data_IF_248382065725
#
_entry.id   IF_248382065725
#
_cell.length_a   1.000
_cell.length_b   1.000
_cell.length_c   1.000
_cell.angle_alpha   90.00
_cell.angle_beta   90.00
_cell.angle_gamma   90.00
#
_symmetry.space_group_name_H-M   'P 1'
#
loop_
_entity.id
_entity.type
_entity.pdbx_description
1 polymer ?
#
# COMPACT_ATOMS: atom_id res chain seq x y z
N UNK A 1 -11.92 7.60 -24.79
CA UNK A 1 -12.42 6.92 -23.65
C UNK A 1 -13.08 7.37 -23.01
N UNK A 2 -14.47 6.51 -22.57
CA UNK A 2 -15.17 7.06 -21.51
C UNK A 2 -14.68 5.76 -20.13
N UNK A 3 -14.37 6.42 -19.24
CA UNK A 3 -13.69 5.09 -17.97
C UNK A 3 -14.57 5.28 -16.92
N UNK A 4 -14.78 4.43 -16.39
CA UNK A 4 -15.72 4.06 -15.59
C UNK A 4 -14.63 3.76 -14.35
N UNK A 5 -14.03 4.04 -12.77
CA UNK A 5 -13.35 3.93 -12.07
C UNK A 5 -13.85 3.84 -10.35
N UNK A 6 -13.69 2.49 -10.37
CA UNK A 6 -14.47 2.52 -8.48
C UNK A 6 -13.81 1.68 -7.45
N UNK A 7 -14.47 2.58 -6.50
CA UNK A 7 -13.12 2.18 -5.44
C UNK A 7 -14.25 2.88 -4.30
N UNK A 8 -14.66 1.93 -3.21
CA UNK A 8 -15.46 1.49 -2.16
C UNK A 8 -15.72 3.07 -1.17
N UNK A 9 -14.35 3.48 -0.76
CA UNK A 9 -14.58 4.94 -0.08
C UNK A 9 -13.53 5.41 -0.31
N UNK A 10 -13.93 7.03 -0.93
CA UNK A 10 -12.84 8.27 -1.22
C UNK A 10 -12.38 9.17 0.22
N UNK A 11 -11.29 8.87 0.81
CA UNK A 11 -11.26 9.89 1.70
C UNK A 11 -9.45 10.55 1.54
N UNK A 12 -9.15 11.66 2.45
CA UNK A 12 -7.90 12.23 2.82
C UNK A 12 -6.82 11.12 3.09
N UNK A 13 -5.54 11.26 2.54
CA UNK A 13 -4.46 10.63 3.22
C UNK A 13 -4.53 8.68 3.20
N UNK A 14 -5.41 8.55 2.16
CA UNK A 14 -5.24 6.98 1.95
C UNK A 14 -4.43 6.85 0.94
N UNK A 15 -3.53 5.49 0.80
CA UNK A 15 -2.86 5.29 -0.42
C UNK A 15 -3.05 5.17 -1.54
N UNK A 16 -4.33 3.89 -1.28
CA UNK A 16 -5.07 3.72 -2.83
C UNK A 16 -5.91 4.77 -3.39
N UNK A 17 -6.50 5.56 -2.49
CA UNK A 17 -7.49 7.15 -2.77
C UNK A 17 -6.54 7.88 -3.21
N UNK A 18 -5.58 8.57 -3.28
CA UNK A 18 -4.19 8.95 -3.95
C UNK A 18 -3.94 8.40 -5.36
N UNK A 19 -3.63 7.13 -5.11
CA UNK A 19 -3.61 6.30 -6.23
C UNK A 19 -4.70 6.59 -7.25
N UNK A 20 -5.78 6.10 -6.67
CA UNK A 20 -7.22 6.49 -7.34
C UNK A 20 -6.98 7.79 -8.79
N UNK A 21 -6.56 8.79 -7.33
CA UNK A 21 -7.20 10.09 -8.21
C UNK A 21 -5.83 10.82 -8.91
N UNK A 22 -4.83 10.31 -8.86
CA UNK A 22 -3.51 10.94 -9.20
C UNK A 22 -3.58 10.05 -10.80
N UNK A 23 -4.01 8.61 -11.09
CA UNK A 23 -4.18 7.57 -11.75
C UNK A 23 -5.40 8.02 -12.80
N UNK A 24 -6.56 8.84 -12.63
CA UNK A 24 -7.77 9.56 -13.00
C UNK A 24 -7.06 10.53 -13.65
N UNK A 25 -5.95 11.28 -13.10
CA UNK A 25 -5.69 12.61 -13.66
C UNK A 25 -4.53 12.05 -14.64
N UNK A 26 -3.80 11.74 -14.70
CA UNK A 26 -3.02 10.79 -15.87
C UNK A 26 -3.87 10.43 -16.72
N UNK A 27 -4.92 9.41 -16.49
CA UNK A 27 -5.83 9.13 -17.32
C UNK A 27 -6.11 10.12 -18.52
N UNK A 28 -7.07 11.25 -17.75
CA UNK A 28 -7.68 12.36 -18.44
C UNK A 28 -6.58 13.22 -19.21
N UNK A 29 -5.24 13.71 -18.42
CA UNK A 29 -4.11 14.58 -19.47
C UNK A 29 -4.05 13.41 -20.53
N UNK A 30 -4.27 12.21 -20.98
CA UNK A 30 -4.10 11.44 -22.41
C UNK A 30 -5.23 11.20 -23.23
N UNK A 31 -6.10 12.31 -22.92
CA UNK A 31 -7.16 13.22 -23.73
C UNK A 31 -8.44 11.78 -23.17
N UNK A 32 -8.90 11.12 -22.28
CA UNK A 32 -9.41 10.42 -21.83
C UNK A 32 -10.63 10.80 -20.97
N UNK A 33 -12.08 11.02 -20.85
CA UNK A 33 -12.95 11.03 -19.90
C UNK A 33 -12.69 9.90 -18.73
N UNK A 34 -13.16 10.67 -17.45
CA UNK A 34 -12.75 9.70 -16.29
C UNK A 34 -14.20 10.03 -15.16
N UNK A 35 -14.89 9.13 -14.85
CA UNK A 35 -15.82 9.36 -13.69
C UNK A 35 -15.68 8.09 -12.81
N UNK A 36 -15.17 9.05 -11.16
CA UNK A 36 -15.23 8.08 -10.27
C UNK A 36 -16.45 7.72 -9.39
N UNK A 37 -17.01 6.36 -9.43
CA UNK A 37 -17.78 6.34 -8.53
C UNK A 37 -17.16 5.93 -7.21
N UNK A 38 -17.86 5.86 -5.92
CA UNK A 38 -17.83 5.56 -4.55
C UNK A 38 -18.86 5.60 -3.76
N UNK A 39 -18.62 4.38 -2.80
CA UNK A 39 -20.28 4.70 -1.56
C UNK A 39 -19.82 5.46 -0.39
N UNK A 40 -19.01 6.05 -0.84
CA UNK A 40 -18.50 6.68 1.16
C UNK A 40 -17.18 8.08 0.26
N UNK A 41 -17.60 9.40 0.19
CA UNK A 41 -17.14 10.60 0.08
C UNK A 41 -16.54 10.95 1.57
N UNK A 42 -15.63 11.24 1.87
CA UNK A 42 -15.31 12.24 3.47
C UNK A 42 -15.05 13.37 2.85
N UNK A 43 -14.52 13.65 1.86
CA UNK A 43 -14.21 15.15 1.47
C UNK A 43 -14.36 15.69 -0.21
N UNK A 44 -15.18 16.15 -0.75
CA UNK A 44 -15.31 16.57 -2.03
C UNK A 44 -14.39 17.30 -2.34
N UNK A 45 -13.34 17.91 -2.27
CA UNK A 45 -12.46 18.82 -3.11
C UNK A 45 -11.45 17.92 -2.93
N UNK A 46 -11.41 16.55 -2.90
CA UNK A 46 -9.92 15.52 -3.36
C UNK A 46 -9.99 15.45 -4.61
N UNK A 47 -10.84 15.44 -5.17
CA UNK A 47 -11.21 15.46 -7.03
C UNK A 47 -11.63 16.47 -8.13
N UNK A 48 -11.69 17.95 -7.20
CA UNK A 48 -12.07 19.00 -7.70
C UNK A 48 -12.00 19.18 -9.21
N UNK A 49 -11.32 17.87 -10.24
CA UNK A 49 -11.61 18.26 -11.82
C UNK A 49 -12.12 17.06 -12.01
N UNK A 50 -12.50 15.67 -11.06
CA UNK A 50 -12.82 14.81 -11.70
C UNK A 50 -14.33 14.51 -11.17
N UNK A 51 -15.33 13.85 -12.38
CA UNK A 51 -16.59 14.11 -11.82
C UNK A 51 -16.33 12.89 -10.77
N UNK A 52 -16.99 12.82 -9.79
CA UNK A 52 -17.18 11.65 -8.26
C UNK A 52 -18.78 11.46 -8.24
N UNK A 53 -19.29 9.90 -8.23
CA UNK A 53 -20.93 9.80 -8.10
C UNK A 53 -20.72 8.88 -7.16
N UNK A 54 -21.66 9.50 -6.05
CA UNK A 54 -21.64 9.02 -5.03
C UNK A 54 -22.54 7.97 -4.86
N UNK A 55 -22.71 6.37 -4.84
CA UNK A 55 -23.79 5.62 -4.99
C UNK A 55 -24.17 5.50 -3.31
N UNK A 56 -25.64 5.48 -3.03
CA UNK A 56 -26.09 5.21 -1.76
C UNK A 56 -25.75 3.76 -1.20
N UNK A 57 -25.39 3.78 0.03
CA UNK A 57 -25.14 2.66 0.57
C UNK A 57 -25.21 1.89 2.00
N UNK A 58 -26.11 1.17 2.74
CA UNK A 58 -26.72 1.43 4.01
C UNK A 58 -26.09 0.21 4.66
N UNK A 59 -24.95 -0.44 3.83
CA UNK A 59 -24.66 -1.70 4.60
C UNK A 59 -23.64 -1.24 5.75
N UNK A 60 -24.19 -2.16 7.04
CA UNK A 60 -23.17 -1.56 8.61
C UNK A 60 -21.91 -2.75 8.24
N UNK A 61 -21.64 -3.55 7.88
CA UNK A 61 -20.47 -4.27 7.44
C UNK A 61 -19.69 -4.12 6.52
N UNK A 62 -18.20 -3.84 6.73
CA UNK A 62 -17.67 -3.71 5.25
C UNK A 62 -17.28 -4.64 3.95
N UNK A 63 -17.51 -6.36 4.54
CA UNK A 63 -17.92 -6.92 3.54
C UNK A 63 -19.28 -6.82 2.03
N UNK A 64 -20.69 -6.41 2.86
CA UNK A 64 -21.59 -6.08 2.48
C UNK A 64 -21.36 -4.83 1.89
N UNK A 65 -21.35 -3.78 2.42
CA UNK A 65 -20.68 -2.55 1.83
C UNK A 65 -19.92 -2.86 0.43
N UNK A 66 -18.90 -3.30 0.15
CA UNK A 66 -18.16 -4.32 -0.94
C UNK A 66 -19.29 -4.69 -1.82
N UNK A 67 -19.64 -5.47 -1.51
CA UNK A 67 -20.71 -6.53 -2.02
C UNK A 67 -21.64 -5.82 -2.78
N UNK A 68 -22.37 -4.64 -2.14
CA UNK A 68 -23.32 -3.87 -2.60
C UNK A 68 -23.26 -2.83 -3.65
N UNK A 69 -21.69 -2.21 -3.35
CA UNK A 69 -21.32 -1.38 -3.62
C UNK A 69 -20.93 -1.94 -5.66
N UNK A 70 -20.23 -3.42 -5.31
CA UNK A 70 -20.30 -4.03 -6.13
C UNK A 70 -20.95 -4.59 -7.57
N UNK A 71 -22.37 -4.92 -7.13
CA UNK A 71 -23.41 -4.58 -7.45
C UNK A 71 -24.16 -3.45 -8.14
N UNK A 72 -24.13 -2.09 -7.72
CA UNK A 72 -24.52 -0.85 -7.66
C UNK A 72 -23.48 -0.39 -9.02
N UNK A 73 -22.64 -0.66 -8.79
CA UNK A 73 -21.53 0.04 -9.76
C UNK A 73 -21.43 -0.91 -11.23
N UNK A 74 -21.58 -2.45 -10.89
CA UNK A 74 -21.74 -2.68 -12.15
C UNK A 74 -22.98 -2.25 -12.98
N UNK A 75 -24.34 -2.79 -12.39
CA UNK A 75 -25.61 -1.98 -13.43
C UNK A 75 -25.34 -0.41 -13.63
N UNK A 76 -24.40 0.06 -12.77
CA UNK A 76 -24.71 1.93 -13.09
C UNK A 76 -23.50 1.73 -14.68
N UNK A 77 -22.37 1.04 -14.41
CA UNK A 77 -22.20 1.32 -15.58
C UNK A 77 -21.32 0.14 -16.65
N UNK A 78 -22.26 -0.61 -16.41
CA UNK A 78 -22.81 -1.72 -18.30
C UNK A 78 -23.19 -1.03 -19.58
N UNK A 79 -22.20 -1.01 -20.48
CA UNK A 79 -22.86 -0.34 -21.55
C UNK A 79 -22.64 0.93 -21.79
N UNK A 80 -22.32 1.80 -20.84
CA UNK A 80 -21.92 3.17 -20.43
C UNK A 80 -20.49 3.43 -20.72
N UNK A 81 -19.64 2.43 -20.48
CA UNK A 81 -18.55 3.03 -20.49
C UNK A 81 -17.48 2.01 -21.44
N UNK A 82 -16.59 2.64 -21.96
CA UNK A 82 -15.52 1.98 -22.98
C UNK A 82 -14.64 0.84 -21.77
N UNK A 83 -14.17 1.59 -20.82
CA UNK A 83 -13.30 0.39 -19.93
C UNK A 83 -13.70 0.79 -18.16
N UNK A 84 -13.65 -0.66 -18.12
CA UNK A 84 -14.36 -0.40 -16.47
C UNK A 84 -13.34 -0.71 -15.33
N UNK A 85 -12.73 0.15 -14.69
CA UNK A 85 -11.24 -0.23 -13.90
C UNK A 85 -11.90 -0.43 -12.06
N UNK A 86 -11.67 -0.91 -11.64
CA UNK A 86 -11.75 -1.31 -10.11
C UNK A 86 -10.41 -0.80 -8.94
N UNK A 87 -10.35 -0.13 -8.08
CA UNK A 87 -9.42 0.29 -7.34
C UNK A 87 -9.85 -0.70 -6.02
N UNK A 88 -10.90 -1.28 -5.83
CA UNK A 88 -11.06 -2.55 -4.58
C UNK A 88 -11.61 -3.85 -5.86
N UNK A 89 -11.69 -4.77 -5.27
CA UNK A 89 -12.18 -6.12 -5.91
C UNK A 89 -13.71 -6.18 -6.19
N UNK A 90 -14.11 -5.57 -7.36
CA UNK A 90 -15.36 -5.68 -7.68
C UNK A 90 -16.26 -6.76 -8.89
N UNK A 91 -17.24 -6.64 -9.62
CA UNK A 91 -17.84 -7.16 -10.51
C UNK A 91 -17.62 -6.54 -11.88
N UNK A 92 -16.90 -7.55 -12.86
CA UNK A 92 -17.14 -7.46 -14.25
C UNK A 92 -16.50 -6.12 -14.89
N UNK A 93 -14.87 -6.49 -14.24
CA UNK A 93 -13.32 -5.17 -14.22
C UNK A 93 -13.20 -5.66 -15.44
N UNK A 94 -12.96 -4.64 -16.32
CA UNK A 94 -11.91 -4.53 -17.58
C UNK A 94 -10.31 -4.62 -16.81
N UNK A 95 -10.19 -3.43 -15.99
CA UNK A 95 -8.72 -3.78 -15.13
C UNK A 95 -9.28 -3.41 -13.44
N UNK A 96 -8.26 -4.23 -13.31
CA UNK A 96 -8.17 -4.18 -11.38
C UNK A 96 -6.64 -3.56 -10.87
N UNK A 97 -6.84 -2.19 -10.20
CA UNK A 97 -5.22 -2.25 -9.64
C UNK A 97 -5.20 -2.77 -8.11
N UNK A 98 -4.88 -3.62 -8.21
CA UNK A 98 -4.94 -4.67 -6.77
C UNK A 98 -3.91 -4.26 -5.74
N UNK A 99 -4.47 -3.37 -5.16
CA UNK A 99 -3.63 -2.82 -3.71
C UNK A 99 -3.48 -3.56 -2.39
N UNK A 100 -4.88 -5.08 -1.91
CA UNK A 100 -5.37 -5.81 -1.36
C UNK A 100 -4.07 -6.68 -1.15
N UNK A 101 -4.40 -7.46 0.17
CA UNK A 101 -3.96 -8.59 -0.14
C UNK A 101 -4.50 -10.04 -0.58
N UNK A 102 -4.45 -11.58 -1.27
CA UNK A 102 -5.51 -11.99 -1.56
C UNK A 102 -5.65 -13.09 -0.53
N UNK A 103 -7.34 -12.86 -0.29
CA UNK A 103 -8.26 -13.41 1.06
C UNK A 103 -8.05 -15.13 0.05
N UNK A 104 -8.10 -15.30 -0.71
CA UNK A 104 -7.76 -16.74 -0.90
C UNK A 104 -6.86 -17.93 -0.15
N UNK A 105 -5.27 -16.95 -0.70
CA UNK A 105 -4.36 -17.46 0.14
C UNK A 105 -4.64 -17.91 1.19
N UNK A 106 -4.57 -16.18 1.90
CA UNK A 106 -4.98 -16.26 3.57
C UNK A 106 -5.93 -17.41 4.30
N UNK A 107 -6.92 -18.06 3.21
CA UNK A 107 -7.76 -19.05 4.14
C UNK A 107 -7.56 -20.40 2.98
N UNK A 108 -6.42 -20.66 2.64
CA UNK A 108 -5.94 -21.67 2.57
C UNK A 108 -4.98 -22.36 3.45
N UNK A 109 -4.41 -21.04 4.16
CA UNK A 109 -3.54 -21.23 5.22
C UNK A 109 -4.41 -20.89 6.75
N UNK A 110 -5.43 -20.52 6.70
CA UNK A 110 -6.12 -20.08 7.79
C UNK A 110 -7.80 -20.54 7.63
N UNK A 111 -8.01 -22.08 7.14
CA UNK A 111 -9.44 -22.53 6.76
C UNK A 111 -10.19 -22.31 7.76
N UNK A 112 -10.39 -21.96 8.81
CA UNK A 112 -11.08 -22.06 9.78
C UNK A 112 -11.88 -20.63 9.78
N UNK A 113 -11.21 -19.31 8.55
CA UNK A 113 -11.83 -17.89 8.32
C UNK A 113 -12.90 -18.73 7.35
N UNK A 114 -13.36 -19.37 6.98
CA UNK A 114 -14.07 -19.69 6.03
C UNK A 114 -15.70 -19.88 6.63
N UNK A 115 -15.56 -19.71 8.24
CA UNK A 115 -16.78 -20.19 8.84
C UNK A 115 -17.70 -18.44 8.56
N UNK A 116 -16.80 -17.59 8.25
CA UNK A 116 -16.97 -16.31 8.72
C UNK A 116 -17.52 -15.53 7.42
N UNK A 117 -18.58 -15.21 7.44
CA UNK A 117 -19.57 -14.39 6.11
C UNK A 117 -18.41 -13.36 5.37
N UNK A 118 -17.57 -12.55 5.91
CA UNK A 118 -16.78 -11.80 5.63
C UNK A 118 -16.29 -11.85 4.36
N UNK A 119 -15.04 -13.16 4.84
CA UNK A 119 -14.16 -13.81 3.79
C UNK A 119 -14.71 -14.65 3.04
N UNK A 120 -16.41 -15.39 3.06
CA UNK A 120 -16.55 -15.83 1.81
C UNK A 120 -16.81 -15.18 0.77
N UNK A 121 -17.54 -13.84 1.43
CA UNK A 121 -17.88 -12.93 0.34
C UNK A 121 -16.83 -11.99 -0.22
N UNK A 122 -15.59 -11.85 0.45
CA UNK A 122 -14.68 -11.30 -0.18
C UNK A 122 -13.73 -11.99 -1.17
N UNK A 123 -13.52 -13.26 -0.93
CA UNK A 123 -13.34 -14.57 -2.13
C UNK A 123 -14.40 -14.69 -3.02
N UNK A 124 -15.73 -14.16 -2.82
CA UNK A 124 -16.09 -14.30 -4.06
C UNK A 124 -15.94 -13.20 -4.86
N UNK A 125 -15.91 -11.54 -4.53
CA UNK A 125 -15.53 -11.16 -5.40
C UNK A 125 -14.03 -10.88 -6.14
N UNK A 126 -13.16 -11.72 -5.12
CA UNK A 126 -12.01 -11.81 -5.71
C UNK A 126 -11.77 -12.70 -6.88
N UNK A 127 -12.76 -13.65 -6.77
CA UNK A 127 -12.75 -14.74 -8.02
C UNK A 127 -13.17 -14.14 -8.86
N UNK A 128 -13.52 -13.20 -9.08
CA UNK A 128 -14.49 -12.34 -10.46
C UNK A 128 -13.16 -11.68 -11.53
N UNK A 129 -12.30 -11.67 -10.46
CA UNK A 129 -11.18 -10.70 -11.23
C UNK A 129 -9.63 -11.77 -11.43
N UNK A 130 -9.92 -12.91 -10.64
CA UNK A 130 -8.33 -13.72 -10.08
C UNK A 130 -8.83 -15.31 -11.11
N UNK A 131 -10.03 -15.63 -11.28
CA UNK A 131 -10.50 -17.44 -11.83
C UNK A 131 -9.36 -17.30 -13.22
N UNK A 132 -8.96 -18.47 -13.03
CA UNK A 132 -7.97 -18.81 -14.09
C UNK A 132 -8.54 -18.12 -15.74
N UNK A 133 -9.60 -18.37 -16.10
CA UNK A 133 -10.24 -18.56 -17.14
C UNK A 133 -10.64 -16.70 -17.42
N UNK A 134 -10.37 -15.82 -16.67
CA UNK A 134 -10.60 -14.95 -16.12
C UNK A 134 -10.56 -13.84 -17.75
N UNK A 135 -10.73 -12.79 -17.96
CA UNK A 135 -10.49 -11.36 -18.85
C UNK A 135 -10.11 -10.01 -17.98
N UNK A 136 -10.04 -9.86 -17.16
CA UNK A 136 -9.49 -8.77 -15.70
C UNK A 136 -8.08 -8.71 -15.90
N UNK A 137 -7.34 -7.65 -16.27
CA UNK A 137 -6.23 -7.26 -15.96
C UNK A 137 -6.06 -6.71 -15.10
N UNK A 138 -4.77 -7.26 -14.62
CA UNK A 138 -4.41 -7.26 -12.93
C UNK A 138 -3.00 -6.11 -12.55
N UNK A 139 -3.07 -5.17 -12.38
CA UNK A 139 -2.17 -3.92 -12.25
C UNK A 139 -1.87 -4.25 -10.62
N UNK A 140 0.00 -5.09 -10.29
CA UNK A 140 -0.03 -5.30 -8.71
C UNK A 140 0.82 -4.59 -8.01
N UNK A 141 1.08 -3.82 -6.90
CA UNK A 141 2.60 -3.11 -6.95
C UNK A 141 3.18 -3.50 -6.19
N UNK A 142 3.91 -5.18 -6.17
CA UNK A 142 4.17 -5.86 -5.68
C UNK A 142 4.57 -6.88 -6.33
N UNK A 143 5.88 -7.92 -6.49
CA UNK A 143 5.52 -9.02 -6.65
C UNK A 143 5.67 -9.97 -5.59
N UNK A 144 5.45 -9.83 -3.94
CA UNK A 144 4.97 -10.83 -3.44
C UNK A 144 3.40 -10.95 -3.69
N UNK A 145 2.46 -10.30 -4.07
CA UNK A 145 1.26 -10.19 -4.51
C UNK A 145 0.90 -11.03 -5.61
N UNK A 146 1.95 -11.10 -6.69
CA UNK A 146 1.59 -12.14 -7.73
C UNK A 146 1.85 -13.77 -7.06
N UNK A 147 2.91 -13.85 -6.17
CA UNK A 147 3.14 -14.93 -5.76
C UNK A 147 1.96 -15.64 -4.91
N UNK A 148 1.32 -14.92 -4.51
CA UNK A 148 -0.05 -14.99 -3.68
C UNK A 148 -1.12 -15.12 -4.63
N UNK A 149 -1.53 -14.46 -4.83
CA UNK A 149 -2.57 -14.71 -6.25
C UNK A 149 -2.63 -16.29 -6.87
N UNK A 150 -1.34 -16.19 -8.08
CA UNK A 150 -0.65 -17.30 -8.58
C UNK A 150 -0.88 -18.40 -7.45
N UNK A 151 -0.42 -18.58 -6.30
CA UNK A 151 -0.59 -19.77 -5.21
C UNK A 151 -2.27 -20.14 -4.99
N UNK A 152 -3.07 -18.97 -5.09
CA UNK A 152 -4.67 -19.07 -4.63
C UNK A 152 -4.99 -19.07 -5.74
N UNK A 153 -5.24 -18.70 -7.04
CA UNK A 153 -5.86 -18.95 -8.37
C UNK A 153 -5.48 -19.07 -9.88
N UNK A 154 -4.05 -19.25 -9.81
CA UNK A 154 -3.09 -19.82 -11.35
C UNK A 154 -3.99 -19.47 -12.30
N UNK A 155 -4.00 -17.92 -11.29
CA UNK A 155 -4.06 -16.40 -12.75
C UNK A 155 -3.64 -16.68 -13.71
N UNK A 156 -4.14 -16.27 -14.93
CA UNK A 156 -2.85 -16.79 -16.20
C UNK A 156 -1.79 -15.18 -16.18
N UNK A 157 -0.35 -15.36 -16.19
CA UNK A 157 0.26 -14.40 -16.27
C UNK A 157 0.62 -13.41 -17.06
N UNK A 158 -0.25 -13.52 -18.53
CA UNK A 158 -0.42 -12.61 -18.94
C UNK A 158 -1.18 -11.85 -18.77
N UNK A 159 -2.07 -11.70 -17.79
CA UNK A 159 -2.97 -10.86 -17.39
C UNK A 159 -2.38 -10.12 -16.43
N UNK A 160 -1.25 -10.43 -15.79
CA UNK A 160 -0.85 -9.65 -14.69
C UNK A 160 0.49 -9.10 -14.66
N UNK A 161 0.53 -8.00 -14.56
CA UNK A 161 1.28 -6.72 -14.47
C UNK A 161 1.89 -6.14 -13.13
N UNK A 162 3.15 -6.19 -12.56
CA UNK A 162 3.97 -5.49 -11.66
C UNK A 162 4.34 -4.27 -12.14
N UNK A 163 4.09 -3.02 -11.58
CA UNK A 163 4.15 -1.93 -11.65
C UNK A 163 5.36 -0.99 -10.57
N UNK A 164 5.94 -0.11 -11.21
CA UNK A 164 7.13 0.09 -10.45
C UNK A 164 6.42 0.97 -8.92
N UNK A 165 7.65 1.33 -8.56
CA UNK A 165 6.98 2.19 -7.06
C UNK A 165 5.82 3.17 -7.46
N UNK A 166 5.00 3.39 -6.36
CA UNK A 166 4.09 4.19 -6.83
C UNK A 166 4.65 5.43 -5.75
N UNK A 167 5.64 5.79 -5.40
CA UNK A 167 6.46 6.76 -4.34
C UNK A 167 6.03 8.49 -5.07
N UNK A 168 5.56 9.07 -4.18
CA UNK A 168 5.25 10.45 -4.39
C UNK A 168 6.64 11.19 -3.96
N UNK A 169 6.50 12.08 -5.59
CA UNK A 169 7.84 13.10 -5.45
C UNK A 169 8.20 13.74 -4.40
N UNK A 170 6.53 14.52 -4.15
CA UNK A 170 6.97 15.72 -2.19
C UNK A 170 7.44 14.35 -1.05
N UNK A 171 7.33 13.20 -1.42
CA UNK A 171 7.48 12.18 -0.15
C UNK A 171 9.59 12.26 -0.20
N UNK A 172 9.85 12.69 -1.38
CA UNK A 172 11.70 12.40 -1.36
C UNK A 172 11.80 14.15 -0.68
N UNK A 173 12.27 14.31 0.60
CA UNK A 173 13.06 15.38 1.16
C UNK A 173 14.17 14.88 2.26
N UNK A 174 15.30 14.44 1.06
CA UNK A 174 16.41 14.36 1.94
C UNK A 174 17.15 15.46 2.62
N UNK A 175 17.06 16.90 2.23
CA UNK A 175 17.33 18.50 2.56
C UNK A 175 17.24 18.25 4.21
N UNK A 176 15.33 17.84 4.38
CA UNK A 176 15.11 17.88 5.30
C UNK A 176 16.01 17.01 6.84
N UNK A 177 16.92 16.27 6.08
CA UNK A 177 17.96 15.51 7.42
C UNK A 177 19.15 16.31 7.71
N UNK A 178 18.71 17.78 8.24
CA UNK A 178 19.97 18.29 8.41
C UNK A 178 19.96 18.37 9.74
N UNK A 179 21.42 18.70 10.65
CA UNK A 179 21.47 18.38 11.82
C UNK A 179 20.53 19.97 12.63
N UNK A 180 20.31 20.75 11.96
CA UNK A 180 19.40 21.64 12.11
C UNK A 180 18.26 21.35 11.89
N UNK A 181 17.53 20.68 11.10
CA UNK A 181 15.81 19.97 11.63
C UNK A 181 16.37 18.63 12.42
N UNK A 182 17.01 18.22 12.59
CA UNK A 182 17.12 17.02 13.51
C UNK A 182 17.01 17.52 14.88
N UNK A 183 18.15 18.33 15.38
CA UNK A 183 18.16 18.97 16.90
C UNK A 183 16.95 19.99 16.86
N UNK A 184 16.43 20.61 15.88
CA UNK A 184 14.95 21.16 16.42
C UNK A 184 14.01 20.00 16.39
N UNK A 185 13.81 18.99 16.07
CA UNK A 185 12.34 17.93 16.20
C UNK A 185 13.03 17.10 17.23
N UNK A 186 13.93 16.67 17.58
CA UNK A 186 14.50 15.77 18.83
C UNK A 186 14.09 16.73 20.40
N UNK A 187 14.52 18.16 20.32
CA UNK A 187 14.47 19.52 21.21
C UNK A 187 12.36 19.45 21.55
N UNK A 188 11.88 19.27 20.45
CA UNK A 188 10.52 19.21 20.37
C UNK A 188 9.93 17.90 20.95
N UNK A 189 10.69 16.63 21.03
CA UNK A 189 10.04 15.66 21.52
C UNK A 189 10.77 14.87 22.61
N UNK A 190 11.60 16.03 23.16
CA UNK A 190 12.15 15.85 24.60
C UNK A 190 13.22 14.25 24.47
N UNK A 191 13.42 14.38 23.58
CA UNK A 191 14.50 13.65 22.90
C UNK A 191 16.35 14.62 23.21
N UNK A 192 17.25 13.41 23.88
CA UNK A 192 18.45 13.64 23.87
C UNK A 192 19.28 13.79 22.11
N UNK A 193 20.61 14.16 22.16
CA UNK A 193 21.22 14.07 20.72
C UNK A 193 21.61 12.86 21.14
N UNK A 194 21.82 12.24 21.93
CA UNK A 194 22.57 10.75 22.21
C UNK A 194 21.85 9.62 22.16
N UNK A 195 20.29 9.90 22.67
CA UNK A 195 19.12 8.83 22.28
C UNK A 195 19.17 7.73 20.39
N UNK A 196 19.30 6.48 20.91
CA UNK A 196 19.33 6.37 19.77
C UNK A 196 17.59 6.05 19.63
N UNK A 197 17.21 6.70 18.37
CA UNK A 197 15.86 6.73 17.54
C UNK A 197 15.17 6.17 17.33
N UNK A 198 14.29 5.16 17.13
CA UNK A 198 13.65 4.09 16.25
C UNK A 198 12.10 5.03 16.03
N UNK A 199 11.76 4.73 15.07
CA UNK A 199 10.62 5.45 14.14
C UNK A 199 9.75 4.29 13.69
N UNK A 200 8.65 4.24 13.68
CA UNK A 200 7.63 3.08 13.49
C UNK A 200 6.12 3.77 12.70
N UNK A 201 5.74 4.04 11.92
CA UNK A 201 4.89 4.35 11.36
C UNK A 201 4.03 3.28 10.71
N UNK A 202 2.57 3.83 11.47
CA UNK A 202 0.96 3.03 10.87
C UNK A 202 0.28 3.23 11.59
N UNK A 203 -1.16 2.63 10.65
CA UNK A 203 -2.64 2.35 11.63
C UNK A 203 -2.66 0.80 12.22
N UNK A 204 -2.29 0.27 11.40
CA UNK A 204 -2.17 -1.46 12.21
C UNK A 204 -0.97 -2.12 12.98
N UNK A 205 -1.23 -1.85 14.13
CA UNK A 205 0.01 -1.70 14.96
C UNK A 205 0.40 -3.45 15.09
N UNK A 206 -0.28 -4.17 15.05
CA UNK A 206 -0.04 -5.62 15.26
C UNK A 206 0.33 -5.83 13.54
N UNK A 207 -0.30 -5.40 12.58
CA UNK A 207 0.07 -6.16 10.98
C UNK A 207 1.51 -5.33 10.39
N UNK A 208 1.53 -4.30 11.45
CA UNK A 208 2.87 -3.49 10.30
C UNK A 208 4.14 -4.04 12.12
N UNK A 209 3.68 -5.00 12.74
CA UNK A 209 4.89 -5.40 13.91
C UNK A 209 5.34 -4.43 15.01
N UNK A 210 4.50 -3.59 14.99
CA UNK A 210 4.83 -2.23 15.93
C UNK A 210 5.31 -2.83 17.57
N UNK A 211 4.27 -4.35 17.60
CA UNK A 211 4.08 -4.64 18.96
C UNK A 211 5.52 -5.44 19.03
N UNK A 212 6.46 -6.03 17.93
CA UNK A 212 7.85 -6.85 17.88
C UNK A 212 9.16 -5.73 18.18
N UNK A 213 8.73 -4.54 17.63
CA UNK A 213 9.42 -3.25 17.54
C UNK A 213 9.19 -3.00 19.71
N UNK A 214 8.21 -2.77 20.24
CA UNK A 214 8.14 -3.02 21.19
C UNK A 214 8.79 -3.92 21.91
N UNK A 215 8.71 -4.81 21.87
CA UNK A 215 9.17 -5.87 22.33
C UNK A 215 10.93 -5.77 22.57
N UNK A 216 11.66 -5.45 21.06
CA UNK A 216 12.67 -5.43 21.08
C UNK A 216 13.69 -4.21 22.51
N UNK A 217 13.16 -3.53 22.55
CA UNK A 217 12.82 -1.72 23.34
C UNK A 217 13.78 -2.77 24.86
N UNK A 218 13.43 -4.27 25.34
CA UNK A 218 13.98 -4.65 26.31
C UNK A 218 15.69 -5.03 26.09
N UNK A 219 15.86 -5.37 25.08
CA UNK A 219 17.47 -5.34 24.80
C UNK A 219 17.90 -4.04 24.52
N UNK A 220 17.60 -2.93 24.25
CA UNK A 220 18.31 -1.57 23.76
C UNK A 220 17.44 -1.00 24.94
N UNK A 221 18.12 -0.70 26.36
CA UNK A 221 17.99 0.20 26.80
C UNK A 221 18.28 1.55 26.62
N UNK A 222 19.23 1.82 25.95
CA UNK A 222 19.43 3.46 25.07
C UNK A 222 17.97 3.82 24.11
N UNK A 223 17.46 2.61 23.41
CA UNK A 223 16.55 3.11 22.35
C UNK A 223 15.50 3.32 22.55
N UNK A 224 15.23 4.83 22.08
CA UNK A 224 13.35 5.08 22.10
C UNK A 224 12.98 4.92 20.82
N UNK A 225 11.50 4.87 21.18
CA UNK A 225 10.33 4.46 20.21
C UNK A 225 9.52 5.13 19.80
N UNK A 226 10.16 5.88 18.73
CA UNK A 226 8.46 7.24 18.10
C UNK A 226 7.28 6.08 17.44
N UNK A 227 6.09 6.37 17.77
CA UNK A 227 5.43 5.57 16.76
C UNK A 227 4.02 6.77 16.25
N UNK A 228 4.22 7.11 14.63
CA UNK A 228 3.25 7.84 14.38
C UNK A 228 2.11 6.93 13.76
N UNK A 229 1.09 7.50 13.50
CA UNK A 229 -0.29 6.77 12.92
C UNK A 229 -1.33 6.94 13.97
N UNK A 230 -1.53 6.34 15.28
CA UNK A 230 -2.26 6.14 15.78
C UNK A 230 -2.35 6.87 17.26
N UNK A 231 -3.24 7.44 17.69
CA UNK A 231 -3.39 8.33 18.89
C UNK A 231 -3.41 7.22 20.41
N UNK A 232 -2.74 7.59 21.52
CA UNK A 232 -2.35 7.07 22.38
C UNK A 232 -3.73 6.51 22.84
N UNK A 233 -4.42 6.80 22.32
CA UNK A 233 -6.65 7.15 23.04
C UNK A 233 -7.27 5.44 22.23
N UNK A 234 -6.19 5.47 20.72
CA UNK A 234 -6.97 4.71 20.10
C UNK A 234 -7.01 2.87 20.92
N UNK A 235 -7.87 2.19 20.52
CA UNK A 235 -8.18 0.98 21.64
C UNK A 235 -7.23 -0.05 21.28
N UNK A 236 -6.15 -0.07 20.05
CA UNK A 236 -5.04 -0.77 19.72
C UNK A 236 -3.53 0.13 20.27
N UNK A 237 -3.70 0.92 20.46
CA UNK A 237 -2.57 1.46 21.41
C UNK A 237 -2.76 1.06 22.70
N UNK A 238 -3.59 1.68 23.15
CA UNK A 238 -4.20 1.33 24.79
C UNK A 238 -3.68 0.13 24.85
N UNK A 239 -4.03 -1.15 23.87
CA UNK A 239 -3.86 -2.36 24.45
C UNK A 239 -2.15 -2.80 24.34
N UNK A 240 -1.24 -2.01 23.18
CA UNK A 240 -0.06 -2.11 23.12
C UNK A 240 0.67 -1.36 24.10
N UNK A 241 0.39 -0.46 24.60
CA UNK A 241 0.86 0.88 25.76
C UNK A 241 0.71 0.14 27.24
N UNK A 242 -0.26 -1.16 27.64
CA UNK A 242 -0.55 -2.09 28.43
C UNK A 242 0.79 -2.55 28.38
N UNK A 243 0.93 -3.40 27.30
CA UNK A 243 2.08 -4.55 26.95
C UNK A 243 3.26 -3.95 27.31
N UNK A 244 3.72 -2.79 26.94
CA UNK A 244 4.82 -1.73 26.62
C UNK A 244 5.01 -1.53 28.39
N UNK A 245 3.78 -1.06 29.38
CA UNK A 245 4.36 -1.35 30.63
C UNK A 245 4.72 -2.65 31.70
N UNK A 246 4.08 -3.70 30.69
CA UNK A 246 4.48 -4.93 31.44
C UNK A 246 5.84 -5.34 31.31
N UNK A 247 6.38 -4.57 30.27
CA UNK A 247 7.74 -5.05 29.89
C UNK A 247 8.58 -4.18 30.46
N UNK A 248 7.96 -2.91 31.56
CA UNK A 248 8.87 -1.94 31.66
C UNK A 248 9.44 -1.14 30.55
N UNK A 249 8.80 -1.05 29.61
CA UNK A 249 9.57 -0.06 28.26
C UNK A 249 8.76 1.50 27.71
N UNK A 250 7.71 1.29 28.37
CA UNK A 250 6.62 2.48 28.23
C UNK A 250 7.12 3.85 28.25
N UNK A 251 8.04 4.06 29.25
CA UNK A 251 8.79 5.39 29.24
C UNK A 251 9.78 6.02 27.98
N UNK A 252 9.82 4.91 27.08
CA UNK A 252 10.54 4.99 26.17
C UNK A 252 10.06 5.16 24.96
N UNK A 253 8.63 5.22 24.84
CA UNK A 253 7.67 5.07 23.79
C UNK A 253 7.14 6.34 23.81
N UNK A 254 7.04 6.68 22.45
CA UNK A 254 6.11 8.32 22.10
C UNK A 254 5.48 8.33 21.00
N UNK A 255 4.34 8.21 21.60
CA UNK A 255 2.64 8.18 20.29
C UNK A 255 2.61 9.63 20.14
N UNK A 256 2.76 9.15 18.66
CA UNK A 256 2.67 10.83 18.02
C UNK A 256 1.48 11.50 17.35
N UNK A 257 0.19 10.59 17.19
CA UNK A 257 -0.87 10.31 16.38
C UNK A 257 -0.43 10.29 15.18
N UNK A 258 -1.77 11.12 14.31
CA UNK A 258 -2.04 11.31 12.83
C UNK A 258 -0.70 12.36 12.85
N UNK A 259 0.76 12.29 11.64
CA UNK A 259 1.16 13.51 11.52
C UNK A 259 1.48 13.38 10.62
N UNK A 260 1.66 14.78 9.25
CA UNK A 260 1.66 14.96 8.14
C UNK A 260 3.28 15.25 7.87
N UNK A 261 3.91 15.75 9.23
CA UNK A 261 5.43 16.10 8.90
C UNK A 261 6.40 14.41 9.12
N UNK A 262 5.93 13.67 8.27
CA UNK A 262 6.30 12.35 8.72
C UNK A 262 8.35 12.27 8.02
N UNK A 263 8.30 13.16 6.96
CA UNK A 263 10.03 13.86 6.70
C UNK A 263 10.92 14.29 7.61
N UNK A 264 10.10 15.26 8.29
CA UNK A 264 10.70 15.48 9.95
C UNK A 264 10.89 14.51 10.84
N UNK A 265 9.93 13.99 11.44
CA UNK A 265 10.02 12.38 11.88
C UNK A 265 11.14 11.28 11.47
N UNK A 266 11.40 11.50 9.93
CA UNK A 266 12.46 10.74 9.74
C UNK A 266 13.91 11.41 9.94
N UNK A 267 13.94 12.75 9.73
CA UNK A 267 15.39 13.42 9.85
C UNK A 267 15.44 13.56 11.60
N UNK A 268 14.35 13.50 12.16
CA UNK A 268 14.98 13.35 13.99
C UNK A 268 15.39 11.86 13.89
N UNK A 269 15.06 10.76 13.48
CA UNK A 269 15.09 9.86 13.86
C UNK A 269 16.49 9.00 13.14
N UNK A 270 17.03 7.87 13.80
CA UNK A 270 18.09 6.74 13.45
C UNK A 270 17.99 6.16 12.36
N UNK A 271 16.91 4.88 12.69
CA UNK A 271 16.18 3.99 12.06
C UNK A 271 14.71 3.81 11.65
N UNK A 272 14.58 3.43 10.90
CA UNK A 272 13.12 3.05 10.53
C UNK A 272 13.11 1.56 10.86
N UNK A 273 12.15 1.32 11.95
CA UNK A 273 11.62 0.00 12.49
C UNK A 273 10.14 -0.64 12.05
N UNK A 274 10.42 -1.52 10.64
CA UNK A 274 8.84 -1.81 10.29
C UNK A 274 8.72 -2.85 9.91
N UNK A 275 8.94 -4.34 11.47
CA UNK A 275 9.06 -5.35 11.37
C UNK A 275 7.86 -6.12 11.49
N UNK A 276 6.86 -5.81 9.73
CA UNK A 276 5.70 -6.11 9.59
C UNK A 276 5.25 -7.78 9.51
N UNK A 277 4.15 -8.35 9.96
CA UNK A 277 3.67 -9.28 9.28
C UNK A 277 3.00 -9.55 8.17
N UNK A 278 2.83 -8.26 7.56
CA UNK A 278 2.30 -8.48 6.17
C UNK A 278 2.30 -6.82 6.12
N UNK A 279 2.81 -6.36 4.47
CA UNK A 279 2.42 -5.05 4.12
C UNK A 279 2.81 -4.93 2.29
N UNK A 280 1.52 -4.99 1.46
CA UNK A 280 1.56 -4.94 0.13
C UNK A 280 2.36 -4.47 -0.44
N UNK A 281 3.14 -2.95 -0.08
CA UNK A 281 3.63 -2.17 -0.37
C UNK A 281 5.21 -2.11 0.97
N UNK A 282 4.25 -1.43 1.79
CA UNK A 282 5.40 -0.86 2.86
C UNK A 282 6.18 0.16 2.15
N UNK A 283 4.92 1.52 1.88
CA UNK A 283 5.66 3.08 1.09
C UNK A 283 6.22 2.98 1.60
N UNK A 284 6.36 3.57 3.47
CA UNK A 284 6.94 3.57 4.32
C UNK A 284 8.40 3.41 4.01
N UNK A 285 8.99 2.21 3.77
CA UNK A 285 10.14 1.53 3.51
C UNK A 285 10.79 2.72 2.43
N UNK A 286 9.94 2.83 1.29
CA UNK A 286 10.54 3.85 0.59
C UNK A 286 10.85 5.14 0.77
N UNK A 287 9.80 5.52 1.23
CA UNK A 287 10.24 7.25 1.87
C UNK A 287 11.23 7.00 2.65
N UNK A 288 11.37 6.08 3.91
CA UNK A 288 12.63 5.89 4.69
C UNK A 288 13.94 6.30 4.04
N UNK A 289 13.98 5.24 2.52
CA UNK A 289 15.16 4.89 2.17
C UNK A 289 15.54 6.23 1.21
N UNK A 290 14.85 6.64 0.68
CA UNK A 290 14.94 7.61 -0.13
C UNK A 290 15.02 9.26 0.71
N UNK A 291 14.80 9.51 2.11
CA UNK A 291 15.57 10.13 2.94
C UNK A 291 16.44 9.96 3.85
N UNK A 292 17.27 8.97 3.38
CA UNK A 292 18.09 8.61 3.89
C UNK A 292 18.27 7.65 5.32
N UNK A 293 16.70 7.79 5.70
CA UNK A 293 16.92 6.92 7.31
C UNK A 293 16.97 5.45 7.20
N UNK A 294 17.83 4.94 7.49
CA UNK A 294 18.44 3.62 6.97
C UNK A 294 16.44 2.35 7.69
N UNK A 295 16.57 1.31 7.50
CA UNK A 295 15.63 0.67 7.12
C UNK A 295 15.37 -0.99 7.85
N UNK A 296 14.99 -0.88 9.01
CA UNK A 296 14.83 -2.83 9.13
C UNK A 296 13.48 -3.27 8.96
N UNK A 297 13.68 -3.94 8.08
CA UNK A 297 12.51 -4.72 7.68
C UNK A 297 11.52 -5.93 7.27
N UNK A 298 10.23 -6.43 6.94
CA UNK A 298 10.46 -7.75 6.87
C UNK A 298 10.34 -8.56 5.37
N UNK A 299 10.43 -9.31 4.97
CA UNK A 299 10.59 -9.89 3.39
C UNK A 299 9.09 -9.80 3.22
N UNK A 300 8.25 -10.12 4.34
CA UNK A 300 6.60 -9.72 4.09
C UNK A 300 6.30 -8.62 3.47
N UNK A 301 7.10 -7.51 3.56
CA UNK A 301 7.04 -6.28 2.84
C UNK A 301 6.90 -5.94 1.30
N UNK A 302 6.32 -5.74 0.78
CA UNK A 302 6.32 -5.95 -1.02
C UNK A 302 7.38 -5.10 -1.28
N UNK A 303 7.80 -4.39 -1.05
CA UNK A 303 9.20 -3.04 -0.91
C UNK A 303 10.17 -2.99 -0.43
N UNK A 304 10.04 -4.35 0.38
CA UNK A 304 11.49 -4.67 1.13
C UNK A 304 12.95 -4.93 0.20
N UNK A 305 12.80 -5.72 -1.11
CA UNK A 305 13.79 -5.73 -1.79
C UNK A 305 14.45 -4.58 -2.04
N UNK A 306 13.65 -3.17 -1.95
CA UNK A 306 14.31 -2.04 -1.85
C UNK A 306 15.49 -1.61 -1.15
N UNK A 307 14.96 -1.95 0.44
CA UNK A 307 16.20 -1.89 1.15
C UNK A 307 17.81 -2.16 0.93
N UNK A 308 17.40 -3.94 0.37
CA UNK A 308 18.82 -4.52 -0.24
C UNK A 308 19.29 -4.03 -1.44
N UNK A 309 18.88 -3.48 -2.46
CA UNK A 309 18.73 -3.24 -3.94
C UNK A 309 19.53 -1.84 -3.41
N UNK A 310 18.98 -0.79 -2.64
CA UNK A 310 19.64 0.37 -1.96
C UNK A 310 20.90 0.44 -0.86
N UNK A 311 21.15 -1.17 -0.78
CA UNK A 311 21.96 -0.96 0.48
C UNK A 311 21.52 0.05 1.54
N UNK A 312 20.57 -0.03 2.05
CA UNK A 312 20.02 0.88 2.91
C UNK A 312 19.29 0.65 4.28
N UNK A 313 19.66 -0.79 4.93
CA UNK A 313 19.61 -1.49 5.75
C UNK A 313 19.45 -3.34 6.00
N UNK A 314 18.33 -3.13 6.74
CA UNK A 314 18.06 -5.17 6.42
C UNK A 314 16.86 -5.53 6.58
N UNK A 315 16.85 -6.46 5.47
CA UNK A 315 15.73 -7.22 5.27
C UNK A 315 15.38 -8.55 6.23
N UNK A 316 14.11 -8.79 6.98
CA UNK A 316 14.21 -10.29 7.78
C UNK A 316 13.62 -11.27 6.96
N UNK A 317 14.24 -12.09 6.63
CA UNK A 317 13.60 -13.43 5.82
C UNK A 317 12.17 -14.17 7.01
N UNK A 318 11.58 -14.22 5.97
CA UNK A 318 10.33 -15.31 6.43
C UNK A 318 10.74 -16.73 7.14
N UNK A 319 10.20 -17.41 8.12
CA UNK A 319 9.49 -16.90 8.91
C UNK A 319 9.94 -16.25 9.72
N UNK A 320 9.61 -14.95 10.34
CA UNK A 320 10.06 -14.35 11.40
C UNK A 320 10.75 -14.75 12.61
N UNK A 321 11.80 -14.79 12.90
CA UNK A 321 12.48 -14.83 13.97
C UNK A 321 12.94 -13.64 14.77
N UNK A 322 12.56 -13.58 16.26
CA UNK A 322 12.89 -12.61 16.88
C UNK A 322 14.07 -11.97 17.36
N UNK A 323 15.14 -13.40 17.69
CA UNK A 323 16.56 -13.46 17.52
C UNK A 323 17.60 -12.46 16.72
N UNK A 324 16.70 -12.82 14.93
CA UNK A 324 17.67 -12.41 13.95
C UNK A 324 17.23 -11.10 14.22
N UNK A 325 16.09 -10.62 14.81
CA UNK A 325 15.46 -8.87 14.53
C UNK A 325 16.52 -8.24 15.45
N UNK A 326 16.57 -8.84 16.83
CA UNK A 326 17.26 -8.28 17.67
C UNK A 326 18.72 -7.98 16.91
N UNK A 327 19.40 -9.26 16.37
CA UNK A 327 20.64 -8.90 15.96
C UNK A 327 20.72 -7.93 14.78
N UNK A 328 19.76 -8.03 13.63
CA UNK A 328 19.60 -6.60 13.33
C UNK A 328 19.60 -5.69 13.21
N UNK A 329 18.68 -5.43 14.89
CA UNK A 329 19.00 -3.76 15.19
C UNK A 329 20.67 -3.62 16.09
N UNK A 330 20.62 -4.85 16.55
CA UNK A 330 22.34 -4.52 17.20
C UNK A 330 22.96 -4.31 16.24
N UNK A 331 22.96 -4.79 15.18
CA UNK A 331 24.18 -4.22 13.47
C UNK A 331 23.72 -2.85 13.56
N UNK A 332 22.48 -2.60 13.58
CA UNK A 332 22.70 -1.03 13.54
C UNK A 332 22.52 -0.13 14.63
N UNK A 333 23.16 -0.82 15.74
CA UNK A 333 23.76 0.50 16.90
C UNK A 333 24.74 1.04 15.93
N UNK A 334 25.44 0.71 15.53
CA UNK A 334 26.93 1.08 14.74
C UNK A 334 26.57 2.33 14.14
N UNK A 335 26.80 3.57 14.71
CA UNK A 335 26.68 4.37 13.55
C UNK A 335 27.40 4.87 12.48
N UNK A 336 28.64 4.19 12.26
CA UNK A 336 29.56 4.27 10.84
C UNK A 336 28.69 3.35 9.84
N UNK A 337 27.98 2.26 10.45
CA UNK A 337 27.15 1.73 9.30
C UNK A 337 25.52 2.38 8.93
N UNK A 338 24.78 2.64 10.14
CA UNK A 338 23.79 3.63 9.64
C UNK A 338 24.08 4.73 8.73
N UNK A 339 25.24 5.54 8.77
CA UNK A 339 25.73 6.52 7.95
C UNK A 339 26.15 6.00 6.74
N UNK A 340 26.31 4.47 6.53
CA UNK A 340 26.61 4.41 5.21
C UNK A 340 25.80 3.91 4.38
N UNK A 341 24.45 3.45 5.31
CA UNK A 341 23.19 2.63 4.94
C UNK A 341 22.25 4.52 4.17
N UNK A 342 22.89 4.91 5.39
CA UNK A 342 21.79 6.97 4.71
C UNK A 342 22.35 7.39 3.05
N UNK A 343 23.64 7.13 3.49
CA UNK A 343 24.26 7.56 2.27
C UNK A 343 23.45 7.09 1.14
N UNK A 344 23.49 5.71 0.90
CA UNK A 344 23.45 4.88 -0.05
C UNK A 344 21.86 4.85 -0.12
N UNK A 345 21.16 4.83 0.64
CA UNK A 345 19.64 5.06 0.46
C UNK A 345 19.05 6.77 -0.10
N UNK A 346 20.01 7.36 0.12
CA UNK A 346 19.57 8.52 -0.36
C UNK A 346 20.06 8.61 -1.70
N UNK A 347 21.25 8.34 -2.35
CA UNK A 347 21.38 7.93 -3.66
C UNK A 347 20.55 7.00 -4.14
N UNK A 348 19.93 6.47 -3.71
CA UNK A 348 19.04 5.28 -4.64
C UNK A 348 17.58 6.14 -5.23
N UNK A 349 17.70 7.21 -3.80
CA UNK A 349 16.37 8.04 -4.06
C UNK A 349 16.07 8.80 -5.10
N UNK A 350 17.99 8.76 -6.48
CA UNK A 350 17.61 9.33 -7.33
C UNK A 350 17.43 8.36 -8.59
N UNK A 351 16.56 7.51 -8.24
CA UNK A 351 16.27 6.38 -9.64
C UNK A 351 14.96 6.71 -9.75
N UNK A 352 14.66 7.45 -10.83
CA UNK A 352 13.16 8.06 -11.22
C UNK A 352 12.49 7.18 -11.42
N UNK A 353 12.41 5.98 -11.59
CA UNK A 353 11.35 4.42 -11.21
C UNK A 353 10.49 4.14 -10.44
N UNK A 354 11.60 4.71 -9.34
CA UNK A 354 10.81 4.35 -7.81
C UNK A 354 9.35 5.24 -8.12
N UNK A 355 9.29 6.47 -8.64
CA UNK A 355 8.02 7.65 -8.92
C UNK A 355 7.06 7.68 -10.07
N UNK A 356 7.44 5.95 -10.98
CA UNK A 356 6.78 6.21 -11.90
C UNK A 356 5.47 5.40 -11.82
N UNK A 357 5.36 4.72 -10.68
CA UNK A 357 4.11 3.71 -10.83
C UNK A 357 3.03 3.95 -10.66
N UNK A 358 2.55 5.29 -10.60
CA UNK A 358 1.19 5.77 -11.45
C UNK A 358 0.90 5.83 -12.69
N UNK A 359 2.25 6.47 -13.17
CA UNK A 359 2.14 6.61 -14.63
C UNK A 359 2.14 5.17 -15.55
N UNK A 360 3.35 4.38 -15.17
CA UNK A 360 2.88 3.08 -15.98
C UNK A 360 1.59 2.54 -15.17
N UNK A 361 0.93 2.28 -14.32
CA UNK A 361 -0.72 1.73 -13.82
C UNK A 361 -1.77 3.13 -14.94
N UNK A 362 -1.76 4.20 -15.58
CA UNK A 362 -2.51 4.95 -16.44
C UNK A 362 -1.51 4.50 -17.48
N UNK A 363 -0.84 4.16 -18.30
CA UNK A 363 -0.48 3.60 -18.92
C UNK A 363 -0.73 2.20 -19.71
N UNK A 364 -1.01 1.35 -18.54
CA UNK A 364 -1.62 -0.29 -18.94
C UNK A 364 -3.10 0.18 -18.93
N UNK A 365 -3.84 0.97 -18.12
CA UNK A 365 -5.09 0.72 -18.22
C UNK A 365 -5.96 1.77 -19.52
N UNK A 366 -4.71 2.66 -20.46
CA UNK A 366 -5.14 3.16 -21.50
C UNK A 366 -5.10 1.63 -22.67
N UNK A 367 -3.84 1.19 -22.44
CA UNK A 367 -3.39 0.03 -23.03
C UNK A 367 -4.46 -1.03 -23.59
N UNK A 368 -5.07 -1.26 -22.11
CA UNK A 368 -6.52 -2.31 -21.71
C UNK A 368 -7.38 -2.10 -22.84
N UNK A 369 -8.15 -0.51 -22.42
CA UNK A 369 -8.92 -0.09 -22.99
C UNK A 369 -9.17 0.11 -24.78
N UNK A 370 -7.64 -0.02 -25.61
CA UNK A 370 -7.28 -0.09 -26.89
C UNK A 370 -7.71 -1.07 -27.34
N UNK A 371 -6.84 -2.16 -26.11
CA UNK A 371 -6.84 -3.60 -26.40
C UNK A 371 -8.51 -4.14 -26.55
N UNK A 372 -9.15 -4.22 -25.54
CA UNK A 372 -10.49 -3.97 -25.61
C UNK A 372 -11.01 -3.45 -26.68
N UNK A 373 -11.48 -2.81 -27.18
CA UNK A 373 -11.90 -1.96 -28.97
C UNK A 373 -11.49 -2.38 -30.11
N UNK A 374 -10.14 -2.97 -30.36
CA UNK A 374 -9.94 -4.08 -31.40
C UNK A 374 -10.32 -5.30 -31.33
N UNK A 375 -10.22 -5.80 -30.09
CA UNK A 375 -11.20 -7.28 -30.36
C UNK A 375 -12.64 -6.90 -30.08
N UNK A 376 -13.15 -6.30 -29.91
CA UNK A 376 -14.88 -5.90 -30.46
C UNK A 376 -14.72 -5.62 -31.73
N UNK A 377 -13.64 -5.18 -32.32
CA UNK A 377 -14.07 -4.55 -33.80
C UNK A 377 -13.81 -6.02 -34.77
N UNK A 378 -12.70 -7.10 -34.41
CA UNK A 378 -12.64 -8.01 -35.06
C UNK A 378 -13.54 -8.95 -35.34
N UNK A 379 -14.25 -9.07 -33.64
CA UNK A 379 -15.74 -9.78 -33.67
C UNK A 379 -16.46 -9.38 -34.12
N UNK A 380 -16.92 -8.35 -34.87
CA UNK A 380 -18.11 -7.28 -35.17
C UNK A 380 -17.86 -7.68 -36.82
N UNK A 381 -16.93 -7.51 -37.49
CA UNK A 381 -15.80 -8.40 -38.97
C UNK A 381 -16.59 -9.52 -38.94
N UNK A 382 -16.16 -10.29 -38.20
CA UNK A 382 -16.19 -11.91 -38.11
C UNK A 382 -17.46 -12.56 -38.57
N UNK A 383 -18.84 -11.79 -37.43
CA UNK A 383 -20.10 -11.88 -37.63
C UNK A 383 -20.64 -11.08 -38.85
N UNK A 384 -20.51 -9.99 -39.23
CA UNK A 384 -20.61 -9.01 -40.93
C UNK A 384 -20.45 -10.08 -42.13
N UNK A 385 -18.69 -10.96 -42.17
CA UNK A 385 -18.59 -12.26 -42.81
C UNK A 385 -19.52 -13.18 -43.16
N UNK A 386 -19.91 -14.07 -41.93
CA UNK A 386 -20.72 -15.05 -41.40
C UNK A 386 -22.32 -14.96 -41.59
N UNK A 387 -22.35 -13.63 -41.90
CA UNK A 387 -24.22 -13.33 -42.30
C UNK A 387 -24.41 -12.71 -43.56
N UNK A 388 -22.93 -12.36 -44.36
CA UNK A 388 -22.94 -11.92 -46.02
C UNK A 388 -22.90 -13.85 -46.94
N UNK A 389 -22.59 -14.51 -45.90
CA UNK A 389 -22.35 -16.00 -46.77
C UNK A 389 -23.31 -16.97 -46.19
N UNK A 390 -24.23 -16.24 -45.98
CA UNK A 390 -25.61 -17.40 -45.47
C UNK A 390 -26.86 -16.58 -46.85
#
# INVERSE_FOLDING_TARGET
MRLAFGIVSLFPGGGLQRDCIEIARLVQAKGHEVTIYTCRLRDAGLADEIPVLVLQNDAKTNHQRQHTFALDFRRRTADRYDLIVGFDKLLELDVLYCADPSIAYRLKNRPYLYLLSRYRTFRKLERNSFARNGSVNIIFLSENQVIEYQSAWRTDFHRMSVIPPTLASDRKRPESRTDKIRKRVRTGLDLADDDWVWLSIGVQLRTKGIDRAVAALIEFPNARLLIAGLSDTNRASIKLAKHAQHLGVSSRITWLGHREDIHHLMAAADLLVHPARYDTTGTVILEGIVNGLPVITTAACGYARHVEAANAGSVLKEPFRFSLFVAALRRASDPSLRRAWSLSGAAYGADPTLYQGRVRAADLIVEAGFSKAARANIARSNTKESQACK
#
